data_IF_683331521582
#
_entry.id   IF_683331521582
#
_cell.length_a   1.000
_cell.length_b   1.000
_cell.length_c   1.000
_cell.angle_alpha   90.00
_cell.angle_beta   90.00
_cell.angle_gamma   90.00
#
_symmetry.space_group_name_H-M   'P 1'
#
loop_
_entity.id
_entity.type
_entity.pdbx_description
1 polymer ?
#
# COMPACT_ATOMS: atom_id res chain seq x y z
N UNK A 1 6.17 -42.29 24.42
CA UNK A 1 7.05 -41.45 23.51
C UNK A 1 6.29 -41.46 22.24
N UNK A 2 5.40 -42.06 21.83
CA UNK A 2 4.17 -41.76 20.24
C UNK A 2 3.33 -40.64 20.48
N UNK A 3 3.09 -40.78 21.70
CA UNK A 3 2.27 -39.31 22.35
C UNK A 3 2.60 -38.41 22.50
N UNK A 4 3.88 -38.22 23.17
CA UNK A 4 4.29 -37.12 23.61
C UNK A 4 4.95 -36.06 22.21
N UNK A 5 5.03 -37.16 21.08
CA UNK A 5 5.34 -36.41 20.23
C UNK A 5 4.36 -35.95 19.01
N UNK A 6 3.31 -36.02 19.49
CA UNK A 6 1.80 -35.66 19.15
C UNK A 6 1.71 -34.40 20.06
N UNK A 7 1.48 -34.42 21.16
CA UNK A 7 1.09 -33.26 22.03
C UNK A 7 2.46 -32.12 21.34
N UNK A 8 3.30 -31.78 21.24
CA UNK A 8 4.62 -30.93 21.07
C UNK A 8 4.08 -30.93 19.28
N UNK A 9 3.85 -31.36 18.47
CA UNK A 9 2.91 -30.88 17.20
C UNK A 9 1.60 -30.25 17.40
N UNK A 10 1.11 -30.46 18.30
CA UNK A 10 -0.48 -29.55 18.20
C UNK A 10 0.28 -28.05 19.20
N UNK A 11 0.63 -27.95 19.67
CA UNK A 11 1.23 -26.35 20.10
C UNK A 11 2.21 -25.16 19.10
N UNK A 12 2.64 -25.96 18.14
CA UNK A 12 2.64 -24.97 17.14
C UNK A 12 2.21 -23.98 16.19
N UNK A 13 0.50 -24.48 16.50
CA UNK A 13 -0.40 -23.54 15.59
C UNK A 13 -0.98 -22.03 16.12
N UNK A 14 0.32 -21.31 17.07
CA UNK A 14 0.09 -20.22 17.26
C UNK A 14 0.64 -19.77 16.15
N UNK A 15 0.27 -20.15 15.08
CA UNK A 15 0.66 -18.86 13.80
C UNK A 15 0.12 -17.99 14.01
N UNK A 16 1.43 -16.75 13.77
CA UNK A 16 0.76 -15.32 13.94
C UNK A 16 -0.07 -14.91 12.90
N UNK A 17 -1.28 -14.69 13.29
CA UNK A 17 -2.08 -13.91 12.46
C UNK A 17 -1.56 -13.15 12.06
N UNK A 18 -1.68 -12.00 10.63
CA UNK A 18 -1.28 -11.22 10.19
C UNK A 18 -1.66 -9.95 11.08
N UNK A 19 -0.69 -8.87 10.60
CA UNK A 19 -0.99 -7.54 11.79
C UNK A 19 -2.60 -7.05 11.10
N UNK A 20 -3.12 -7.04 12.07
CA UNK A 20 -4.81 -6.68 11.66
C UNK A 20 -4.52 -4.53 11.83
N UNK A 21 -4.81 -4.47 10.88
CA UNK A 21 -4.79 -2.53 11.37
C UNK A 21 -5.48 -2.17 12.03
N UNK A 22 -6.55 -2.56 13.22
CA UNK A 22 -6.82 -2.15 14.58
C UNK A 22 -6.08 -2.37 15.67
N UNK A 23 -4.87 -3.03 15.18
CA UNK A 23 -3.73 -3.05 16.72
C UNK A 23 -3.28 -1.57 16.68
N UNK A 24 -2.82 -0.67 15.83
CA UNK A 24 -2.55 0.62 15.65
C UNK A 24 -3.75 1.34 15.76
N UNK A 25 -5.08 1.40 16.68
CA UNK A 25 -5.87 2.25 17.08
C UNK A 25 -5.34 3.51 17.91
N UNK A 26 -4.55 2.89 18.92
CA UNK A 26 -3.82 4.31 19.68
C UNK A 26 -2.41 4.97 19.47
N UNK A 27 -2.14 4.74 18.33
CA UNK A 27 -0.97 5.40 17.67
C UNK A 27 -0.93 6.53 17.05
N UNK A 28 -0.40 7.51 17.23
CA UNK A 28 -0.16 8.72 17.20
C UNK A 28 1.02 8.90 16.04
N UNK A 29 0.79 9.86 15.43
CA UNK A 29 -0.16 10.97 14.82
C UNK A 29 -1.10 10.27 14.08
N UNK A 30 -2.51 10.51 14.63
CA UNK A 30 -3.65 10.26 14.05
C UNK A 30 -3.68 10.42 12.07
N UNK A 31 -3.55 9.69 11.51
CA UNK A 31 -3.69 9.49 10.13
C UNK A 31 -5.11 10.08 9.47
N UNK A 32 -5.50 11.25 8.73
CA UNK A 32 -6.53 11.78 8.22
C UNK A 32 -5.84 11.84 6.94
N UNK A 33 -6.08 10.90 5.36
CA UNK A 33 -6.01 10.55 4.41
C UNK A 33 -5.99 11.98 2.93
N UNK A 34 -7.58 12.88 3.36
CA UNK A 34 -7.51 14.08 3.11
C UNK A 34 -6.47 15.23 3.55
N UNK A 35 -6.32 15.15 4.53
CA UNK A 35 -5.80 16.39 5.72
C UNK A 35 -4.20 16.04 4.86
N UNK A 36 -3.89 14.43 4.69
CA UNK A 36 -2.24 14.00 4.35
C UNK A 36 -2.30 14.77 2.64
N UNK A 37 -2.99 14.23 2.10
CA UNK A 37 -2.85 13.96 0.35
C UNK A 37 -3.29 15.59 -0.22
N UNK A 38 -4.17 16.29 0.31
CA UNK A 38 -4.31 17.24 -0.24
C UNK A 38 -3.58 18.43 -0.42
N UNK A 39 -3.46 18.79 -1.80
CA UNK A 39 -2.39 18.94 -2.17
C UNK A 39 -1.43 19.10 -2.37
N UNK A 40 0.17 19.39 -2.66
CA UNK A 40 1.48 18.57 -3.63
C UNK A 40 2.16 17.39 -2.34
N UNK A 41 2.30 16.38 -2.33
CA UNK A 41 3.30 15.18 -1.90
C UNK A 41 4.14 14.89 -3.10
N UNK A 42 5.68 14.48 -2.92
CA UNK A 42 6.80 13.91 -3.29
C UNK A 42 6.87 12.26 -2.44
N UNK A 43 7.14 11.77 -3.34
CA UNK A 43 7.42 10.17 -3.02
C UNK A 43 8.79 9.51 -3.67
N UNK A 44 9.80 8.83 -3.06
CA UNK A 44 10.40 8.05 -3.42
C UNK A 44 10.65 6.87 -3.09
N UNK A 45 10.72 5.97 -4.30
CA UNK A 45 10.71 4.46 -3.81
C UNK A 45 11.65 4.02 -4.81
N UNK A 46 11.11 2.20 -4.20
CA UNK A 46 11.83 1.44 -4.50
C UNK A 46 11.15 0.38 -5.06
N UNK A 47 11.24 -1.44 -5.79
CA UNK A 47 10.71 -2.08 -6.07
C UNK A 47 12.23 -3.41 -5.65
N UNK A 48 11.68 -4.08 -4.73
CA UNK A 48 12.59 -4.85 -4.70
C UNK A 48 12.24 -6.71 -4.77
N UNK A 49 13.01 -7.37 -5.38
CA UNK A 49 12.52 -8.94 -5.83
C UNK A 49 12.18 -9.48 -4.26
N UNK A 50 12.11 -10.82 -4.11
CA UNK A 50 11.94 -11.30 -2.72
C UNK A 50 13.15 -11.81 -2.19
N UNK A 51 14.37 -11.67 -3.08
CA UNK A 51 15.81 -11.70 -2.59
C UNK A 51 16.11 -10.48 -2.27
N UNK A 52 15.63 -9.53 -2.16
CA UNK A 52 16.03 -8.57 -1.54
C UNK A 52 16.91 -7.29 -2.62
N UNK A 53 17.27 -8.07 -3.97
CA UNK A 53 17.68 -7.39 -5.40
C UNK A 53 16.38 -6.20 -5.48
N UNK A 54 16.94 -4.94 -5.55
CA UNK A 54 16.72 -3.59 -5.82
C UNK A 54 16.46 -3.24 -7.61
N UNK A 55 15.22 -3.69 -8.06
CA UNK A 55 15.35 -3.95 -9.78
C UNK A 55 14.22 -2.33 -10.05
N UNK A 56 13.80 -2.16 -9.49
CA UNK A 56 13.58 -0.27 -10.06
C UNK A 56 13.46 0.78 -8.91
N UNK A 57 13.90 1.75 -8.82
CA UNK A 57 13.93 3.08 -8.11
C UNK A 57 12.79 4.02 -9.22
N UNK A 58 12.21 4.86 -8.10
CA UNK A 58 11.36 5.95 -9.13
C UNK A 58 11.07 7.24 -7.66
N UNK A 59 10.75 7.92 -8.85
CA UNK A 59 10.00 9.63 -7.83
C UNK A 59 8.92 9.67 -8.38
N UNK A 60 7.93 9.99 -7.40
CA UNK A 60 6.49 9.76 -7.56
C UNK A 60 6.19 11.97 -7.45
N UNK A 61 5.58 12.64 -8.26
CA UNK A 61 4.91 13.59 -7.84
C UNK A 61 3.46 13.47 -7.64
N UNK A 62 2.66 13.72 -6.45
CA UNK A 62 1.15 13.35 -6.09
C UNK A 62 1.06 14.90 -5.96
N UNK A 63 -0.05 15.04 -7.24
CA UNK A 63 -1.06 16.21 -6.70
C UNK A 63 -2.70 15.89 -6.17
N UNK A 64 -2.83 15.84 -4.81
CA UNK A 64 -4.58 15.39 -4.75
C UNK A 64 -5.25 16.76 -4.45
N UNK A 65 -6.39 16.57 -4.69
CA UNK A 65 -7.50 17.61 -4.72
C UNK A 65 -8.53 16.76 -3.89
N UNK A 66 -9.41 17.58 -3.14
CA UNK A 66 -10.27 16.92 -3.06
C UNK A 66 -12.18 17.81 -3.02
N UNK A 67 -12.74 17.13 -3.71
CA UNK A 67 -14.06 17.45 -4.47
C UNK A 67 -15.04 16.57 -4.44
N UNK A 68 -16.26 17.03 -3.94
CA UNK A 68 -17.49 16.21 -4.43
C UNK A 68 -17.81 14.81 -3.52
N UNK A 69 -16.76 14.71 -2.09
CA UNK A 69 -16.46 13.60 -0.96
C UNK A 69 -15.30 12.46 -1.81
N UNK A 70 -14.67 13.09 -2.92
CA UNK A 70 -13.67 12.22 -3.55
C UNK A 70 -12.44 13.23 -2.92
N UNK A 71 -11.21 11.88 -2.64
CA UNK A 71 -9.89 12.56 -3.20
C UNK A 71 -9.28 12.00 -4.47
N UNK A 72 -9.16 13.04 -5.04
CA UNK A 72 -8.36 12.08 -6.30
C UNK A 72 -6.58 12.13 -6.46
N UNK A 73 -5.84 11.85 -6.69
CA UNK A 73 -3.74 11.35 -6.58
C UNK A 73 -4.12 11.17 -7.49
N UNK A 74 -3.69 12.37 -8.50
CA UNK A 74 -2.81 12.23 -9.65
C UNK A 74 -1.40 11.75 -9.40
N UNK A 75 -0.72 10.88 -9.29
CA UNK A 75 0.42 10.38 -9.36
C UNK A 75 0.98 10.27 -10.52
N UNK A 76 2.79 11.44 -10.63
CA UNK A 76 3.27 11.52 -11.84
C UNK A 76 4.69 10.26 -12.03
N UNK A 77 4.91 9.22 -12.05
CA UNK A 77 6.20 8.73 -11.84
C UNK A 77 7.06 9.12 -12.63
N UNK A 78 8.17 9.13 -12.03
CA UNK A 78 9.98 9.33 -12.82
C UNK A 78 10.48 8.13 -12.54
N UNK A 79 10.69 7.33 -13.37
CA UNK A 79 11.69 5.68 -13.03
C UNK A 79 13.42 6.25 -13.36
N UNK A 80 13.98 5.71 -12.91
CA UNK A 80 14.97 5.64 -12.44
C UNK A 80 15.89 5.24 -14.37
N UNK A 81 15.17 4.46 -15.15
CA UNK A 81 15.72 3.96 -16.30
C UNK A 81 15.12 5.04 -17.37
N UNK A 82 14.35 6.70 -16.75
CA UNK A 82 13.64 7.36 -17.57
C UNK A 82 12.95 7.39 -18.17
N UNK A 83 11.54 5.98 -17.66
CA UNK A 83 10.41 5.79 -18.12
C UNK A 83 9.45 6.65 -17.73
N UNK A 84 8.40 7.01 -17.98
CA UNK A 84 7.06 7.83 -17.27
C UNK A 84 6.15 6.96 -16.67
N UNK A 85 5.36 7.10 -15.83
CA UNK A 85 3.62 6.66 -15.56
C UNK A 85 3.17 7.58 -15.11
N UNK A 86 2.00 7.54 -15.60
CA UNK A 86 0.93 8.31 -14.62
C UNK A 86 -0.43 7.54 -13.55
N UNK A 87 -0.98 7.46 -12.91
CA UNK A 87 -1.79 6.74 -12.16
C UNK A 87 -2.70 7.89 -11.65
N UNK A 88 -3.85 7.70 -12.21
CA UNK A 88 -4.95 8.64 -11.15
C UNK A 88 -5.97 7.96 -9.99
N UNK A 89 -5.57 7.83 -9.11
CA UNK A 89 -6.31 7.28 -8.29
C UNK A 89 -7.59 8.21 -7.56
N UNK A 90 -8.56 7.36 -7.65
CA UNK A 90 -10.03 7.88 -6.95
C UNK A 90 -10.66 7.90 -6.05
N UNK A 91 -10.70 8.16 -4.57
CA UNK A 91 -10.91 7.76 -3.17
C UNK A 91 -12.04 8.18 -2.91
N UNK A 92 -12.94 7.59 -2.09
CA UNK A 92 -14.37 7.83 -1.50
C UNK A 92 -14.18 7.06 -0.37
N UNK A 93 -14.46 7.73 0.91
CA UNK A 93 -14.95 6.99 2.07
C UNK A 93 -16.74 6.16 2.16
N UNK A 94 -16.12 5.23 2.37
CA UNK A 94 -17.23 4.27 2.28
C UNK A 94 -18.61 4.29 4.00
N UNK A 95 -19.55 4.22 3.72
CA UNK A 95 -20.27 4.26 5.28
C UNK A 95 -20.39 3.62 6.43
N UNK A 96 -19.10 2.56 6.32
CA UNK A 96 -18.39 1.51 7.26
C UNK A 96 -17.05 2.02 7.97
N UNK A 97 -17.09 3.41 7.08
CA UNK A 97 -15.64 4.32 7.57
C UNK A 97 -14.33 3.54 6.66
N UNK A 98 -14.50 2.88 5.81
CA UNK A 98 -13.69 2.43 5.32
C UNK A 98 -13.05 3.22 3.88
N UNK A 99 -11.78 3.03 3.37
CA UNK A 99 -11.49 4.31 1.67
C UNK A 99 -11.84 2.60 0.93
N UNK A 100 -12.46 3.41 -0.29
CA UNK A 100 -12.30 2.61 -1.28
C UNK A 100 -11.72 3.75 -2.69
N UNK A 101 -11.42 2.88 -3.25
CA UNK A 101 -10.41 3.52 -4.28
C UNK A 101 -10.62 2.70 -5.52
N UNK A 102 -10.36 3.62 -6.65
CA UNK A 102 -10.13 3.24 -8.21
C UNK A 102 -8.92 4.25 -8.92
N UNK A 103 -8.59 3.42 -10.37
CA UNK A 103 -7.18 3.58 -11.15
C UNK A 103 -7.74 2.71 -12.05
N UNK A 104 -7.19 3.27 -13.03
CA UNK A 104 -7.48 2.88 -14.27
C UNK A 104 -6.64 1.11 -14.77
N UNK A 105 -4.97 0.87 -13.58
CA UNK A 105 -4.53 -0.09 -13.41
C UNK A 105 -5.29 -1.03 -12.68
N UNK A 106 -6.35 -0.98 -11.66
CA UNK A 106 -6.74 -1.44 -10.87
C UNK A 106 -8.25 -2.37 -11.21
N UNK A 107 -7.93 -3.52 -10.87
CA UNK A 107 -9.13 -4.42 -11.12
C UNK A 107 -10.29 -4.27 -9.86
N UNK A 108 -11.53 -3.70 -10.22
CA UNK A 108 -12.37 -3.53 -9.09
C UNK A 108 -12.23 -2.69 -8.58
N UNK A 109 -12.19 -2.52 -7.21
CA UNK A 109 -11.57 -1.37 -6.13
C UNK A 109 -10.28 -1.86 -5.09
N UNK A 110 -9.93 -1.19 -4.80
CA UNK A 110 -9.10 -1.22 -3.65
C UNK A 110 -9.53 -0.19 -2.35
N UNK A 111 -9.18 -1.51 -1.17
CA UNK A 111 -10.20 -1.37 -0.07
C UNK A 111 -9.03 -0.76 1.03
N UNK A 112 -9.24 0.16 1.81
CA UNK A 112 -8.55 1.24 2.83
C UNK A 112 -9.20 0.66 4.21
N UNK A 113 -8.54 0.47 5.29
CA UNK A 113 -9.14 0.54 6.86
C UNK A 113 -7.87 1.12 7.50
N UNK A 114 -8.19 2.11 8.06
CA UNK A 114 -7.08 3.15 8.40
C UNK A 114 -7.66 2.68 10.08
N UNK A 115 -6.33 2.95 10.73
CA UNK A 115 -6.58 3.00 12.41
C UNK A 115 -5.16 3.66 13.28
N UNK A 116 -5.43 4.88 13.97
CA UNK A 116 -4.36 5.95 14.51
C UNK A 116 -3.45 6.09 13.30
N UNK A 117 -2.28 5.64 13.45
CA UNK A 117 -1.54 6.17 12.49
C UNK A 117 -1.30 5.50 11.06
N UNK A 118 -1.84 4.37 11.15
CA UNK A 118 -2.15 2.93 10.09
C UNK A 118 -3.12 2.83 8.76
N UNK A 119 -3.00 2.92 7.84
CA UNK A 119 -3.44 2.54 6.39
C UNK A 119 -2.94 1.61 6.35
N UNK A 120 -4.11 0.17 6.23
CA UNK A 120 -3.88 -0.75 5.53
C UNK A 120 -4.96 -0.89 3.61
N UNK A 121 -3.74 -1.01 3.02
CA UNK A 121 -4.53 -1.11 1.45
C UNK A 121 -4.51 -1.67 0.59
N UNK A 122 -5.65 -2.49 0.38
CA UNK A 122 -5.49 -3.97 -0.49
C UNK A 122 -6.62 -3.86 -1.68
N UNK A 123 -5.45 -4.51 -3.05
CA UNK A 123 -6.04 -4.36 -4.69
C UNK A 123 -5.10 -5.07 -5.21
N UNK A 124 -5.72 -5.26 -6.43
CA UNK A 124 -5.13 -6.31 -7.62
C UNK A 124 -5.09 -5.15 -8.35
N UNK A 125 -3.67 -4.92 -8.74
CA UNK A 125 -3.30 -4.22 -9.87
C UNK A 125 -3.09 -5.30 -11.01
N UNK A 126 -3.43 -4.72 -12.25
CA UNK A 126 -3.19 -5.08 -13.41
C UNK A 126 -1.79 -4.50 -14.33
N UNK A 127 -0.74 -5.73 -13.90
CA UNK A 127 0.48 -5.39 -14.72
C UNK A 127 0.81 -5.85 -16.14
N UNK A 128 1.26 -5.05 -17.36
CA UNK A 128 1.69 -5.48 -18.25
C UNK A 128 2.86 -6.30 -18.41
N UNK A 129 3.11 -7.17 -18.51
CA UNK A 129 4.90 -7.79 -18.89
C UNK A 129 4.98 -8.24 -20.26
N UNK A 130 5.70 -8.56 -20.83
CA UNK A 130 6.10 -8.90 -22.07
C UNK A 130 4.62 -8.97 -23.17
N UNK A 131 3.39 -8.27 -23.32
CA UNK A 131 2.48 -8.67 -23.84
C UNK A 131 1.09 -9.21 -23.26
N UNK A 132 1.26 -9.65 -21.59
CA UNK A 132 0.54 -10.11 -21.01
C UNK A 132 0.23 -9.34 -19.88
N UNK A 133 -1.41 -9.36 -19.56
CA UNK A 133 -1.44 -8.61 -18.44
C UNK A 133 -1.78 -9.46 -17.03
N UNK A 134 -1.23 -9.31 -15.98
CA UNK A 134 -0.70 -10.13 -14.77
C UNK A 134 -1.56 -9.50 -13.30
N UNK A 135 -2.69 -10.26 -12.92
CA UNK A 135 -3.08 -9.71 -11.88
C UNK A 135 -2.26 -10.16 -10.47
N UNK A 136 -1.72 -9.07 -10.32
CA UNK A 136 -0.87 -9.03 -8.98
C UNK A 136 -1.53 -8.43 -7.55
N UNK A 137 -1.69 -8.94 -6.55
CA UNK A 137 -2.60 -8.39 -5.32
C UNK A 137 -1.47 -7.70 -4.77
N UNK A 138 -1.67 -6.55 -4.13
CA UNK A 138 -0.90 -5.62 -2.92
C UNK A 138 -1.45 -5.48 -1.48
N UNK A 139 -0.72 -5.71 -0.83
CA UNK A 139 -0.85 -5.64 0.33
C UNK A 139 -0.12 -4.35 1.23
N UNK A 140 -0.45 -3.31 1.32
CA UNK A 140 0.21 -1.92 1.26
C UNK A 140 -0.16 -1.24 2.61
N UNK A 141 0.86 -1.01 2.88
CA UNK A 141 1.32 -0.74 4.30
C UNK A 141 1.55 1.26 4.31
N UNK A 142 0.65 2.21 4.85
CA UNK A 142 1.35 3.29 5.18
C UNK A 142 1.08 3.64 6.51
N UNK A 143 2.24 4.60 6.91
CA UNK A 143 2.20 4.91 7.99
C UNK A 143 2.68 6.16 8.49
N UNK A 144 1.67 6.95 9.20
CA UNK A 144 1.88 8.69 9.71
C UNK A 144 3.06 9.00 10.48
N UNK A 145 4.25 8.91 10.46
CA UNK A 145 5.00 9.56 11.44
C UNK A 145 4.96 10.73 11.93
N UNK A 146 4.85 11.84 11.02
CA UNK A 146 4.51 13.39 11.44
C UNK A 146 3.70 13.91 10.57
N UNK A 147 3.48 15.30 10.78
CA UNK A 147 2.58 15.99 9.83
C UNK A 147 2.52 16.07 8.64
N UNK A 148 4.27 15.97 8.00
CA UNK A 148 4.62 15.72 6.17
C UNK A 148 5.26 14.34 6.22
N UNK A 149 5.66 13.50 6.70
CA UNK A 149 6.33 11.68 6.69
C UNK A 149 5.24 10.53 6.85
N UNK A 150 4.98 10.58 5.66
CA UNK A 150 4.21 8.73 5.73
C UNK A 150 5.45 8.03 4.92
N UNK A 151 5.31 6.55 5.81
CA UNK A 151 6.13 5.85 5.20
C UNK A 151 4.99 4.36 4.44
N UNK A 152 5.78 4.08 3.43
CA UNK A 152 4.95 2.92 2.98
C UNK A 152 5.84 1.52 2.35
N UNK A 153 4.97 0.53 2.21
CA UNK A 153 5.51 -0.70 2.09
C UNK A 153 3.77 -2.04 2.06
N UNK A 154 4.58 -1.92 0.37
CA UNK A 154 3.51 -2.79 0.05
C UNK A 154 4.17 -4.34 -0.52
N UNK A 155 3.80 -5.08 -0.08
CA UNK A 155 3.91 -6.47 -0.92
C UNK A 155 2.82 -7.20 -1.76
N UNK A 156 3.39 -7.89 -2.52
CA UNK A 156 3.00 -7.77 -4.16
C UNK A 156 2.90 -9.32 -4.04
N UNK A 157 1.98 -10.08 -4.31
CA UNK A 157 1.53 -11.34 -4.65
C UNK A 157 0.92 -11.91 -5.77
N UNK A 158 1.31 -12.98 -6.34
CA UNK A 158 0.36 -13.43 -7.25
C UNK A 158 0.11 -15.07 -7.04
N UNK A 159 -1.33 -15.80 -7.28
CA UNK A 159 -1.47 -16.65 -6.88
C UNK A 159 -0.80 -17.17 -5.26
N UNK A 160 -0.78 -16.56 -4.84
CA UNK A 160 -0.11 -16.54 -2.78
C UNK A 160 1.39 -16.64 -2.82
N UNK A 161 2.07 -16.58 -3.74
CA UNK A 161 3.43 -16.63 -3.87
C UNK A 161 4.08 -15.17 -4.13
N UNK A 162 4.82 -14.32 -3.29
CA UNK A 162 5.74 -13.33 -2.87
C UNK A 162 6.05 -12.96 -3.95
N UNK A 163 6.03 -12.18 -5.18
CA UNK A 163 7.22 -11.22 -6.41
C UNK A 163 8.24 -10.66 -5.90
N UNK A 164 7.65 -9.71 -4.88
CA UNK A 164 9.06 -8.49 -4.30
C UNK A 164 7.89 -7.75 -3.69
N UNK A 165 8.96 -6.61 -3.09
CA UNK A 165 7.74 -5.58 -2.08
C UNK A 165 8.51 -4.17 -2.66
N UNK A 166 7.52 -2.95 -2.43
CA UNK A 166 7.47 -2.02 -2.74
C UNK A 166 7.49 -1.11 -1.11
N UNK A 167 8.59 -0.38 -1.04
CA UNK A 167 9.15 0.54 -0.21
C UNK A 167 8.78 2.06 -0.80
N UNK A 168 8.20 3.12 -0.15
CA UNK A 168 8.13 4.75 -0.04
C UNK A 168 8.45 5.17 1.06
N UNK A 169 8.78 6.24 0.43
CA UNK A 169 8.93 7.58 1.46
C UNK A 169 7.71 8.54 0.92
N UNK A 170 7.08 9.07 1.60
CA UNK A 170 6.33 10.27 1.13
C UNK A 170 6.67 11.55 1.77
N UNK A 171 6.66 12.76 1.32
CA UNK A 171 6.99 13.80 2.01
C UNK A 171 6.22 15.06 1.82
N UNK A 172 4.66 15.45 2.67
CA UNK A 172 4.02 16.31 1.74
C UNK A 172 5.03 17.93 1.93
N UNK A 173 4.44 18.43 0.93
CA UNK A 173 4.85 20.07 1.19
C UNK A 173 4.37 20.73 1.43
N UNK A 174 5.20 21.88 2.20
CA UNK A 174 4.47 23.14 2.91
C UNK A 174 3.81 23.83 2.23
#
# INVERSE_FOLDING_TARGET
MKKILLAVMAGLLFGCAAPEVSQYQQAEPKLDLVQYFVGKTDAWGMFQKRNGEVVKRFHVEITGTYQNEQLVLDERFDYADGTKQQRVWTLKQAADGSWRGTAADVKGEAIGQIAGNALNWNYTMLLPVDGSTYEVQFDDWMFLMDAHTLLNRAKMTKFGFELGQVTLFFKKRE
#
